data_IF_938788359659
#
_entry.id   IF_938788359659
#
_cell.length_a   1.000
_cell.length_b   1.000
_cell.length_c   1.000
_cell.angle_alpha   90.00
_cell.angle_beta   90.00
_cell.angle_gamma   90.00
#
_symmetry.space_group_name_H-M   'P 1'
#
loop_
_entity.id
_entity.type
_entity.pdbx_description
1 polymer ?
#
# COMPACT_ATOMS: atom_id res chain seq x y z
N UNK A 1 -18.24 -4.80 6.17
CA UNK A 1 -17.19 -5.77 5.89
C UNK A 1 -16.95 -5.83 4.60
N UNK A 2 -17.63 -5.85 3.71
CA UNK A 2 -17.25 -5.33 1.97
C UNK A 2 -16.03 -4.37 2.08
N UNK A 3 -15.90 -3.36 2.83
CA UNK A 3 -14.89 -2.22 2.40
C UNK A 3 -13.46 -2.77 2.72
N UNK A 4 -13.35 -3.80 4.05
CA UNK A 4 -11.87 -4.22 4.21
C UNK A 4 -11.62 -5.04 3.07
N UNK A 5 -12.35 -5.95 2.57
CA UNK A 5 -12.09 -6.91 1.59
C UNK A 5 -12.00 -6.08 0.44
N UNK A 6 -12.35 -5.48 0.05
CA UNK A 6 -12.07 -4.61 -1.05
C UNK A 6 -10.40 -3.87 -0.71
N UNK A 7 -10.32 -3.34 0.15
CA UNK A 7 -9.02 -3.31 0.30
C UNK A 7 -7.84 -3.52 0.43
N UNK A 8 -8.13 -5.13 0.85
CA UNK A 8 -6.88 -6.13 0.44
C UNK A 8 -6.63 -6.19 -1.19
N UNK A 9 -8.25 -6.50 -1.46
CA UNK A 9 -8.03 -7.09 -2.94
C UNK A 9 -7.29 -5.56 -4.01
N UNK A 10 -7.24 -4.32 -3.42
CA UNK A 10 -6.77 -3.27 -4.12
C UNK A 10 -4.55 -3.89 -3.83
N UNK A 11 -4.57 -3.79 -2.58
CA UNK A 11 -3.13 -4.23 -2.09
C UNK A 11 -2.52 -5.33 -2.89
N UNK A 12 -3.16 -6.59 -2.91
CA UNK A 12 -2.64 -7.54 -3.64
C UNK A 12 -2.55 -7.55 -5.24
N UNK A 13 -3.80 -6.27 -5.94
CA UNK A 13 -3.11 -6.11 -6.90
C UNK A 13 -2.03 -5.35 -7.10
N UNK A 14 -2.00 -4.02 -6.47
CA UNK A 14 -0.86 -3.22 -5.98
C UNK A 14 0.52 -4.10 -6.07
N UNK A 15 0.97 -5.57 -4.89
CA UNK A 15 2.01 -5.64 -5.16
C UNK A 15 2.07 -6.85 -6.50
N UNK A 16 0.67 -7.44 -6.72
CA UNK A 16 1.05 -8.47 -8.16
C UNK A 16 1.61 -7.41 -9.50
N UNK A 17 1.61 -6.42 -9.40
CA UNK A 17 1.45 -4.99 -10.58
C UNK A 17 3.11 -4.73 -10.45
N UNK A 18 3.71 -5.42 -9.34
CA UNK A 18 5.02 -4.53 -9.54
C UNK A 18 6.23 -5.32 -10.27
N UNK A 19 6.86 -4.26 -10.63
CA UNK A 19 8.18 -4.70 -11.63
C UNK A 19 9.47 -5.19 -10.73
N UNK A 20 9.60 -6.11 -10.42
CA UNK A 20 10.57 -6.70 -9.83
C UNK A 20 12.17 -6.66 -10.49
N UNK A 21 11.87 -6.86 -11.81
CA UNK A 21 13.01 -6.83 -12.55
C UNK A 21 13.45 -5.51 -12.83
N UNK A 22 12.70 -4.28 -13.12
CA UNK A 22 13.68 -3.24 -13.18
C UNK A 22 12.90 -2.37 -11.69
N UNK A 23 12.53 -2.31 -10.76
CA UNK A 23 11.89 -1.78 -9.64
C UNK A 23 13.00 -1.80 -8.39
N UNK A 24 14.25 -3.15 -8.71
CA UNK A 24 14.71 -3.55 -7.96
C UNK A 24 14.75 -3.18 -6.55
N UNK A 25 15.64 -3.00 -5.71
CA UNK A 25 15.52 -2.95 -4.00
C UNK A 25 13.95 -2.42 -3.54
N UNK A 26 13.45 -0.85 -4.56
CA UNK A 26 12.44 -0.25 -4.16
C UNK A 26 11.33 -0.96 -4.56
N UNK A 27 10.92 -1.93 -5.52
CA UNK A 27 10.47 -3.21 -5.50
C UNK A 27 9.87 -4.42 -4.68
N UNK A 28 11.15 -4.41 -3.69
CA UNK A 28 11.26 -5.01 -2.65
C UNK A 28 10.10 -5.33 -1.32
N UNK A 29 10.98 -3.33 -1.17
CA UNK A 29 10.44 -2.88 -0.19
C UNK A 29 8.96 -2.29 -0.18
N UNK A 30 8.66 -2.22 -1.39
CA UNK A 30 7.08 -1.79 -1.21
C UNK A 30 6.35 -2.90 -1.65
N UNK A 31 6.72 -4.41 -1.72
CA UNK A 31 5.87 -5.70 -1.30
C UNK A 31 6.27 -6.19 -0.39
N UNK A 32 6.95 -5.95 0.57
CA UNK A 32 7.25 -5.84 1.94
C UNK A 32 6.30 -5.26 2.71
N UNK A 33 5.80 -4.06 2.22
CA UNK A 33 4.58 -3.40 2.84
C UNK A 33 3.59 -3.87 2.10
N UNK A 34 3.36 -4.15 1.19
CA UNK A 34 1.78 -4.71 0.85
C UNK A 34 1.50 -5.71 1.67
N UNK A 35 2.76 -7.30 1.39
CA UNK A 35 2.21 -7.78 2.26
C UNK A 35 1.90 -7.71 3.55
N UNK A 36 3.04 -6.56 4.31
CA UNK A 36 2.55 -6.50 5.68
C UNK A 36 1.17 -5.70 5.64
N UNK A 37 0.73 -4.90 5.46
CA UNK A 37 -0.62 -3.66 4.88
C UNK A 37 -1.67 -4.94 5.20
N UNK A 38 -1.85 -5.51 4.18
CA UNK A 38 -2.86 -6.86 3.60
C UNK A 38 -2.84 -7.54 4.85
N UNK A 39 -2.03 -8.58 5.72
CA UNK A 39 -2.06 -9.06 6.50
C UNK A 39 -2.74 -8.49 7.96
N UNK A 40 -2.32 -7.25 8.28
CA UNK A 40 -3.26 -6.31 9.28
C UNK A 40 -4.24 -6.00 9.08
N UNK A 41 -4.63 -5.80 8.03
CA UNK A 41 -5.57 -5.53 7.57
C UNK A 41 -6.85 -7.07 7.87
N UNK A 42 -6.31 -8.28 7.61
CA UNK A 42 -6.39 -9.37 7.55
C UNK A 42 -7.18 -9.47 9.28
N UNK A 43 -5.69 -9.00 10.46
CA UNK A 43 -6.25 -9.42 11.44
C UNK A 43 -6.81 -8.87 12.53
N UNK A 44 -7.05 -7.42 11.81
CA UNK A 44 -8.14 -6.41 11.94
C UNK A 44 -9.37 -7.28 12.03
N UNK A 45 -10.16 -7.59 10.62
CA UNK A 45 -10.90 -7.71 10.07
C UNK A 45 -11.80 -8.84 10.93
N UNK A 46 -10.63 -9.87 11.36
CA UNK A 46 -11.22 -11.15 12.36
C UNK A 46 -10.87 -10.50 13.97
N UNK A 47 -10.46 -9.72 14.24
CA UNK A 47 -10.38 -9.11 15.61
C UNK A 47 -11.41 -8.21 15.68
N UNK A 48 -11.84 -7.44 15.13
CA UNK A 48 -12.63 -6.27 15.05
C UNK A 48 -11.96 -4.52 15.64
N UNK A 49 -11.12 -4.96 15.12
CA UNK A 49 -9.78 -3.76 16.02
C UNK A 49 -9.68 -2.82 14.81
N UNK A 50 -10.28 -1.48 15.55
CA UNK A 50 -10.09 -0.17 14.22
C UNK A 50 -8.63 -0.06 13.90
N UNK A 51 -7.87 -0.07 15.30
CA UNK A 51 -6.49 0.50 15.06
C UNK A 51 -5.61 0.00 13.92
N UNK A 52 -5.73 -1.59 13.82
CA UNK A 52 -5.01 -1.90 12.59
C UNK A 52 -5.15 -1.19 11.65
N UNK A 53 -6.60 -1.11 10.98
CA UNK A 53 -6.95 -0.49 9.72
C UNK A 53 -6.36 1.24 9.71
N UNK A 54 -6.41 1.87 10.89
CA UNK A 54 -5.99 2.87 10.81
C UNK A 54 -4.07 3.40 10.39
N UNK A 55 -3.46 2.01 11.24
CA UNK A 55 -2.41 2.06 10.72
C UNK A 55 -2.26 2.03 9.23
N UNK A 56 -2.58 1.14 8.69
CA UNK A 56 -2.88 0.83 7.24
C UNK A 56 -3.61 1.74 6.65
N UNK A 57 -4.31 3.23 6.90
CA UNK A 57 -4.42 4.28 6.22
C UNK A 57 -3.65 4.99 6.25
N UNK A 58 -2.55 5.22 8.01
CA UNK A 58 -1.65 6.13 7.69
C UNK A 58 -0.24 5.43 6.52
N UNK A 59 0.15 4.45 6.90
CA UNK A 59 0.98 3.58 6.01
C UNK A 59 0.80 4.06 4.51
N UNK A 60 -0.84 3.52 4.21
CA UNK A 60 -1.10 3.99 2.60
C UNK A 60 -1.39 5.84 2.27
N UNK A 61 -1.26 6.54 2.85
CA UNK A 61 -1.45 7.87 3.10
C UNK A 61 0.19 8.45 2.33
N UNK A 62 1.08 7.94 3.32
CA UNK A 62 2.23 8.52 3.48
C UNK A 62 3.12 8.06 1.93
N UNK A 63 2.74 6.69 1.71
CA UNK A 63 2.90 6.32 0.29
C UNK A 63 2.58 7.23 -0.70
N UNK A 64 1.24 7.68 -0.90
CA UNK A 64 0.53 8.30 -2.08
C UNK A 64 0.58 9.80 -2.12
N UNK A 65 1.40 10.37 -0.81
CA UNK A 65 2.25 11.46 -0.31
C UNK A 65 3.82 11.74 -1.10
N UNK A 66 4.23 10.67 -1.14
CA UNK A 66 5.42 10.12 -1.60
C UNK A 66 5.47 10.58 -3.27
N UNK A 67 4.10 9.77 -3.73
CA UNK A 67 3.77 9.39 -5.12
C UNK A 67 3.90 10.37 -5.71
N UNK A 68 2.85 11.11 -4.86
CA UNK A 68 2.17 12.49 -5.70
C UNK A 68 3.14 13.73 -5.97
N UNK A 69 4.32 13.98 -4.50
CA UNK A 69 5.06 14.80 -4.77
C UNK A 69 6.19 14.40 -6.12
N UNK A 70 6.60 12.90 -6.11
CA UNK A 70 7.23 12.63 -7.23
C UNK A 70 6.85 13.41 -8.72
N UNK A 71 5.05 12.95 -9.07
CA UNK A 71 4.40 13.14 -10.25
C UNK A 71 4.51 14.84 -10.05
N UNK A 72 4.35 15.41 -9.42
CA UNK A 72 4.95 17.06 -9.14
C UNK A 72 5.79 17.63 -9.92
N UNK A 73 6.91 17.00 -9.09
CA UNK A 73 8.27 17.31 -9.62
C UNK A 73 8.34 16.77 -10.97
N UNK A 74 7.94 15.88 -11.57
CA UNK A 74 8.39 15.65 -13.18
C UNK A 74 7.39 16.49 -13.92
N UNK A 75 6.04 16.94 -13.42
CA UNK A 75 5.61 17.86 -14.34
C UNK A 75 6.03 19.42 -14.18
N UNK A 76 6.73 20.06 -13.26
CA UNK A 76 7.61 20.68 -13.26
C UNK A 76 8.92 21.41 -14.23
N UNK A 77 9.73 19.79 -14.30
CA UNK A 77 10.60 19.56 -15.14
C UNK A 77 10.35 19.09 -16.44
N UNK A 78 9.30 19.24 -17.08
CA UNK A 78 8.24 19.12 -18.19
C UNK A 78 7.98 19.98 -19.05
#
# INVERSE_FOLDING_TARGET
HNNITRAQDIINELNGTLNMDQGGEIAVVLRDLYVYMENKLFESNIRKEIEGVQEVIDRLSTLQEGWSEMLEQETAVA
#
